data_IF_123613249481
#
_entry.id   IF_123613249481
#
_cell.length_a   1.000
_cell.length_b   1.000
_cell.length_c   1.000
_cell.angle_alpha   90.00
_cell.angle_beta   90.00
_cell.angle_gamma   90.00
#
_symmetry.space_group_name_H-M   'P 1'
#
loop_
_entity.id
_entity.type
_entity.pdbx_description
1 polymer ?
#
# COMPACT_ATOMS: atom_id res chain seq x y z
N UNK A 1 39.86 24.35 -5.74
CA UNK A 1 39.10 24.19 -5.10
C UNK A 1 39.39 22.81 -4.87
N UNK A 2 40.42 21.84 -5.16
CA UNK A 2 40.69 21.05 -5.21
C UNK A 2 41.26 20.04 -4.52
N UNK A 3 41.50 20.38 -3.09
CA UNK A 3 42.18 19.70 -1.85
C UNK A 3 41.12 19.02 -0.55
N UNK A 4 40.16 19.18 -0.72
CA UNK A 4 39.06 19.02 0.78
C UNK A 4 39.11 17.59 0.75
N UNK A 5 39.44 16.55 0.41
CA UNK A 5 39.25 14.59 0.44
C UNK A 5 40.52 14.70 0.69
N UNK A 6 41.95 14.78 0.81
CA UNK A 6 42.79 14.29 1.64
C UNK A 6 42.94 13.68 2.75
N UNK A 7 42.95 12.70 2.90
CA UNK A 7 43.36 12.13 4.21
C UNK A 7 44.80 12.45 4.82
N UNK A 8 44.48 12.27 6.15
CA UNK A 8 45.80 13.22 6.45
C UNK A 8 46.75 12.78 6.73
N UNK A 9 47.81 13.93 5.55
CA UNK A 9 48.97 13.22 5.30
C UNK A 9 49.73 13.51 6.29
N UNK A 10 50.06 12.56 7.42
CA UNK A 10 51.04 12.85 8.45
C UNK A 10 52.49 12.38 7.63
N UNK A 11 53.34 13.47 7.56
CA UNK A 11 54.87 13.52 6.71
C UNK A 11 56.10 12.96 7.88
N UNK A 12 56.14 11.48 7.64
CA UNK A 12 57.21 11.25 8.09
C UNK A 12 57.33 9.52 7.38
N UNK A 13 58.13 9.69 6.49
CA UNK A 13 58.55 8.50 5.59
C UNK A 13 58.37 7.03 6.28
N UNK A 14 56.79 6.48 5.00
CA UNK A 14 56.63 5.10 4.97
C UNK A 14 55.26 5.17 3.91
N UNK A 15 55.74 3.98 3.35
CA UNK A 15 54.50 3.90 2.47
C UNK A 15 53.27 3.37 3.17
N UNK A 16 52.47 4.32 3.35
CA UNK A 16 51.03 3.76 3.94
C UNK A 16 49.82 3.91 3.30
N UNK A 17 49.42 3.09 3.01
CA UNK A 17 47.94 2.77 1.96
C UNK A 17 46.90 3.72 2.77
N UNK A 18 46.30 4.81 2.09
CA UNK A 18 45.01 5.37 2.98
C UNK A 18 43.97 4.47 2.99
N UNK A 19 44.09 3.76 4.27
CA UNK A 19 42.50 3.33 4.21
C UNK A 19 41.57 4.17 4.54
N UNK A 20 40.46 3.74 3.43
CA UNK A 20 39.47 5.04 3.41
C UNK A 20 38.19 4.22 4.29
N UNK A 21 38.40 4.81 5.65
CA UNK A 21 37.46 4.11 6.76
C UNK A 21 36.13 4.93 6.79
N UNK A 22 36.26 6.17 6.20
CA UNK A 22 34.78 7.25 5.85
C UNK A 22 33.63 6.43 5.31
N UNK A 23 34.13 5.76 4.40
CA UNK A 23 32.87 5.13 3.00
C UNK A 23 32.93 3.63 3.59
N UNK A 24 33.50 2.76 3.99
CA UNK A 24 33.65 0.94 4.52
C UNK A 24 32.42 0.98 5.09
N UNK A 25 31.72 -0.19 5.28
CA UNK A 25 31.15 -1.17 6.26
C UNK A 25 30.90 -0.85 7.33
N UNK A 26 32.13 -0.17 7.95
CA UNK A 26 32.19 -0.06 9.67
C UNK A 26 32.74 1.40 9.69
N UNK A 27 32.54 2.14 8.29
CA UNK A 27 32.39 3.52 8.27
C UNK A 27 31.54 4.44 9.09
N UNK A 28 32.51 5.89 9.10
CA UNK A 28 31.84 6.96 9.66
C UNK A 28 30.59 7.26 9.10
N UNK A 29 29.59 7.31 7.77
CA UNK A 29 28.76 7.30 7.09
C UNK A 29 28.00 6.38 7.49
N UNK A 30 27.90 5.35 7.71
CA UNK A 30 27.29 3.98 8.14
C UNK A 30 26.84 4.33 9.31
N UNK A 31 27.71 4.82 10.03
CA UNK A 31 27.59 4.89 11.90
C UNK A 31 26.52 6.09 12.16
N UNK A 32 27.24 7.03 11.22
CA UNK A 32 25.97 8.26 11.13
C UNK A 32 24.48 7.80 10.74
N UNK A 33 24.52 6.84 9.68
CA UNK A 33 22.97 6.78 9.45
C UNK A 33 22.72 5.68 10.18
N UNK A 34 23.24 4.27 11.18
CA UNK A 34 22.85 3.48 11.81
C UNK A 34 22.12 4.15 13.38
N UNK A 35 23.25 5.71 14.12
CA UNK A 35 22.44 6.42 14.72
C UNK A 35 20.93 7.37 14.18
N UNK A 36 21.19 8.10 13.46
CA UNK A 36 19.56 8.73 12.77
C UNK A 36 18.48 7.65 12.74
N UNK A 37 18.84 6.59 12.02
CA UNK A 37 18.24 5.32 11.48
C UNK A 37 17.15 4.19 13.03
N UNK A 38 18.26 4.31 14.16
CA UNK A 38 17.79 3.91 15.18
C UNK A 38 16.58 5.40 16.16
N UNK A 39 17.04 6.78 15.57
CA UNK A 39 16.06 7.45 16.11
C UNK A 39 14.91 7.49 15.74
N UNK A 40 14.55 7.08 13.97
CA UNK A 40 13.95 7.31 13.39
C UNK A 40 12.82 5.85 13.47
N UNK A 41 13.31 5.06 14.39
CA UNK A 41 12.48 3.79 14.37
C UNK A 41 11.96 3.88 15.57
N UNK A 42 12.38 4.75 16.44
CA UNK A 42 11.76 4.74 18.11
C UNK A 42 10.53 5.32 17.51
N UNK A 43 9.10 5.11 18.34
CA UNK A 43 7.65 5.04 18.77
C UNK A 43 7.18 5.38 17.35
N UNK A 44 7.82 4.62 15.73
CA UNK A 44 7.39 4.62 14.70
C UNK A 44 7.37 6.10 14.26
N UNK A 45 8.84 6.93 14.87
CA UNK A 45 9.01 8.42 13.87
C UNK A 45 7.91 9.31 14.85
N UNK A 46 7.19 8.97 15.85
CA UNK A 46 6.35 10.15 16.59
C UNK A 46 7.33 10.02 17.66
N UNK A 47 6.63 11.55 18.13
CA UNK A 47 7.81 11.92 19.09
C UNK A 47 7.75 11.38 20.33
N UNK A 48 8.95 11.17 21.03
CA UNK A 48 8.94 10.44 22.59
C UNK A 48 7.43 10.74 23.20
N UNK A 49 7.37 11.97 23.25
CA UNK A 49 6.18 12.82 24.57
C UNK A 49 5.24 13.12 23.90
N UNK A 50 5.31 12.89 22.66
CA UNK A 50 3.70 13.77 22.49
C UNK A 50 3.73 15.32 21.71
N UNK A 51 4.76 15.43 21.86
CA UNK A 51 5.47 17.17 21.86
C UNK A 51 4.79 17.41 19.96
N UNK A 52 4.00 18.01 19.87
CA UNK A 52 3.47 18.08 18.66
C UNK A 52 4.68 18.65 17.69
N UNK A 53 4.91 17.98 16.50
CA UNK A 53 6.39 18.22 15.86
C UNK A 53 5.90 19.24 14.63
N UNK A 54 4.84 19.42 13.99
CA UNK A 54 4.22 19.97 13.18
C UNK A 54 3.52 19.29 11.67
N UNK A 55 3.37 17.76 12.36
CA UNK A 55 3.15 16.91 11.34
C UNK A 55 1.26 16.92 11.52
N UNK A 56 1.21 17.07 12.86
CA UNK A 56 -0.40 16.79 13.03
C UNK A 56 -1.34 17.67 11.86
N UNK A 57 -1.21 18.27 11.30
CA UNK A 57 -2.10 18.96 10.76
C UNK A 57 -2.41 18.34 9.41
N UNK A 58 -1.17 17.56 8.43
CA UNK A 58 -1.51 16.71 8.03
C UNK A 58 -2.43 15.85 6.85
N UNK A 59 -3.34 16.06 6.78
CA UNK A 59 -4.70 14.98 6.25
C UNK A 59 -4.36 13.55 6.20
N UNK A 60 -3.12 13.53 5.18
CA UNK A 60 -3.07 11.90 4.85
C UNK A 60 -2.19 11.58 5.60
N UNK A 61 -2.45 10.18 6.61
CA UNK A 61 -1.85 9.54 7.30
C UNK A 61 -0.13 8.77 6.92
N UNK A 62 -0.36 8.77 5.55
CA UNK A 62 1.00 8.16 4.89
C UNK A 62 1.92 9.82 4.82
N UNK A 63 1.39 10.45 4.15
CA UNK A 63 2.62 12.31 4.79
C UNK A 63 2.62 12.51 6.20
N UNK A 64 1.80 12.19 7.40
CA UNK A 64 1.87 12.01 8.30
C UNK A 64 2.93 11.53 9.17
N UNK A 65 2.98 9.97 8.80
CA UNK A 65 3.82 9.54 8.66
C UNK A 65 5.62 9.95 8.44
N UNK A 66 5.20 9.69 7.08
CA UNK A 66 6.62 10.47 6.60
C UNK A 66 7.26 11.25 6.85
N UNK A 67 6.74 12.57 7.23
CA UNK A 67 7.30 13.35 8.23
C UNK A 67 7.50 13.57 9.64
N UNK A 68 6.56 12.27 10.28
CA UNK A 68 7.15 12.17 11.87
C UNK A 68 8.58 11.40 11.37
N UNK A 69 8.69 10.34 10.95
CA UNK A 69 10.14 9.82 10.32
C UNK A 69 11.16 10.76 10.35
N UNK A 70 11.35 11.47 9.07
CA UNK A 70 12.27 12.54 9.12
C UNK A 70 12.23 13.67 10.00
N UNK A 71 11.30 14.20 10.43
CA UNK A 71 11.84 14.89 11.60
C UNK A 71 12.55 14.52 12.60
N UNK A 72 12.05 12.96 13.10
CA UNK A 72 12.59 12.47 14.02
C UNK A 72 14.30 12.03 13.54
N UNK A 73 14.65 11.67 12.21
CA UNK A 73 15.95 11.97 11.83
C UNK A 73 16.39 13.32 11.46
N UNK A 74 15.98 14.66 11.50
CA UNK A 74 16.62 16.14 11.94
C UNK A 74 16.60 16.13 12.92
N UNK A 75 15.78 15.83 14.38
CA UNK A 75 16.08 16.05 15.31
C UNK A 75 17.20 15.49 16.48
N UNK A 76 17.49 14.14 15.86
CA UNK A 76 18.94 13.80 15.66
C UNK A 76 20.04 14.09 14.99
N UNK A 77 19.83 14.51 13.85
CA UNK A 77 20.73 15.79 13.33
C UNK A 77 21.44 16.65 13.75
N UNK A 78 20.44 17.10 14.85
CA UNK A 78 20.84 18.51 14.97
C UNK A 78 20.82 18.60 16.53
N UNK A 79 21.32 17.50 17.28
CA UNK A 79 21.50 17.41 18.25
C UNK A 79 22.85 17.46 18.18
N UNK A 80 23.94 18.08 19.31
CA UNK A 80 25.15 18.43 19.63
C UNK A 80 25.32 17.18 19.94
N UNK A 81 26.86 16.21 19.21
CA UNK A 81 27.39 15.27 19.62
C UNK A 81 27.69 15.55 21.37
N UNK A 82 27.23 14.94 22.38
CA UNK A 82 27.71 14.77 23.51
C UNK A 82 28.85 13.72 23.09
N UNK A 83 30.24 14.78 24.03
CA UNK A 83 31.66 13.66 23.49
C UNK A 83 31.12 12.68 24.53
N UNK A 84 31.87 11.54 23.77
CA UNK A 84 31.46 10.15 24.31
C UNK A 84 31.95 10.21 25.90
N UNK A 85 31.42 10.28 26.87
CA UNK A 85 31.97 10.04 27.55
C UNK A 85 32.90 8.91 28.00
N UNK A 86 34.19 9.11 28.38
CA UNK A 86 35.14 8.17 27.72
C UNK A 86 34.82 7.00 28.46
N UNK A 87 34.54 5.72 27.91
CA UNK A 87 34.43 4.25 28.28
C UNK A 87 35.44 3.17 27.15
N UNK A 88 36.31 2.40 28.34
CA UNK A 88 37.57 2.02 27.79
C UNK A 88 37.52 1.39 26.61
N UNK A 89 38.68 1.70 25.92
CA UNK A 89 39.45 0.76 25.06
C UNK A 89 38.78 0.14 23.41
N UNK A 90 39.31 1.09 22.38
CA UNK A 90 39.90 0.44 21.30
C UNK A 90 39.96 2.27 20.47
N UNK A 91 40.91 2.39 19.85
CA UNK A 91 41.67 3.54 19.54
C UNK A 91 40.89 4.22 18.53
N UNK A 92 40.13 5.19 19.17
CA UNK A 92 38.90 5.50 18.45
C UNK A 92 39.56 6.76 17.55
N UNK A 93 39.88 6.45 16.24
CA UNK A 93 40.07 7.89 15.05
C UNK A 93 39.16 8.59 15.56
N UNK A 94 39.39 10.27 15.41
CA UNK A 94 38.86 11.44 15.38
C UNK A 94 38.20 11.27 13.98
N UNK A 95 36.43 10.90 14.35
CA UNK A 95 35.63 10.93 12.73
C UNK A 95 35.86 12.46 12.26
N UNK A 96 35.83 12.66 11.27
CA UNK A 96 35.55 14.20 10.51
C UNK A 96 34.22 14.22 11.00
N UNK A 97 33.35 13.32 11.04
CA UNK A 97 31.63 13.68 11.78
C UNK A 97 31.75 15.04 12.95
N UNK A 98 32.83 14.72 13.22
CA UNK A 98 32.87 15.34 14.85
C UNK A 98 32.67 16.76 14.78
N UNK A 99 33.10 17.25 13.23
CA UNK A 99 32.58 18.93 12.68
C UNK A 99 30.90 18.77 12.49
N UNK A 100 30.69 19.77 13.31
CA UNK A 100 28.76 19.96 13.03
C UNK A 100 28.30 20.04 11.55
N UNK A 101 29.26 20.94 10.90
CA UNK A 101 28.85 21.14 9.60
C UNK A 101 28.81 20.66 8.82
N UNK A 102 30.45 19.14 8.83
CA UNK A 102 30.08 18.25 8.07
C UNK A 102 29.38 17.10 8.50
N UNK A 103 28.78 17.03 9.71
CA UNK A 103 27.75 15.72 10.45
C UNK A 103 26.65 16.06 9.48
N UNK A 104 26.26 17.70 9.94
CA UNK A 104 25.25 17.69 9.11
C UNK A 104 24.75 17.50 7.55
N UNK A 105 25.90 17.92 6.43
CA UNK A 105 26.09 17.63 5.44
C UNK A 105 25.87 16.66 4.95
N UNK A 106 26.62 15.73 5.48
CA UNK A 106 26.29 13.97 5.46
C UNK A 106 25.31 13.77 5.60
N UNK A 107 24.40 14.25 6.94
CA UNK A 107 23.37 13.45 7.49
C UNK A 107 22.09 14.11 6.80
N UNK A 108 22.38 15.17 5.75
CA UNK A 108 21.08 15.64 5.05
C UNK A 108 21.24 14.52 3.39
N UNK A 109 22.12 14.44 3.73
CA UNK A 109 22.34 13.36 2.01
C UNK A 109 21.97 12.30 2.73
N UNK A 110 22.21 11.54 3.89
CA UNK A 110 21.34 10.13 4.26
C UNK A 110 19.73 10.98 4.22
N UNK A 111 19.25 11.63 4.33
CA UNK A 111 17.99 12.22 4.79
C UNK A 111 17.22 12.33 3.81
N UNK A 112 17.68 12.46 2.36
CA UNK A 112 17.59 13.07 1.02
C UNK A 112 17.52 11.81 0.80
N UNK A 113 18.27 10.80 1.04
CA UNK A 113 18.37 9.18 0.08
C UNK A 113 16.94 8.89 0.69
N UNK A 114 16.78 8.60 2.11
CA UNK A 114 16.01 7.97 2.90
C UNK A 114 14.19 8.77 2.41
N UNK A 115 14.48 9.82 1.92
CA UNK A 115 13.29 10.15 1.63
C UNK A 115 12.53 9.63 0.29
N UNK A 116 13.52 9.80 -0.45
CA UNK A 116 13.91 8.79 -1.93
C UNK A 116 13.49 7.61 -1.64
N UNK A 117 13.37 6.36 -1.06
CA UNK A 117 13.09 5.29 -0.82
C UNK A 117 12.10 5.70 -0.20
N UNK A 118 11.81 5.91 0.97
CA UNK A 118 10.44 6.82 1.03
C UNK A 118 9.32 6.72 -0.12
N UNK A 119 9.52 7.66 -0.98
CA UNK A 119 8.78 8.04 -2.20
C UNK A 119 8.33 6.58 -2.91
N UNK A 120 10.05 6.04 -3.08
CA UNK A 120 9.52 4.73 -4.11
C UNK A 120 8.93 3.24 -3.57
N UNK A 121 8.36 3.10 -2.24
CA UNK A 121 7.90 2.10 -1.80
C UNK A 121 6.53 2.48 -1.14
N UNK A 122 6.39 3.58 -1.01
CA UNK A 122 5.00 4.31 -0.84
C UNK A 122 3.99 4.12 -1.87
N UNK A 123 2.51 3.73 -1.49
CA UNK A 123 1.49 2.90 -2.34
C UNK A 123 0.68 4.57 -2.17
N UNK A 124 0.57 5.64 -1.43
CA UNK A 124 0.10 6.46 -1.26
C UNK A 124 1.03 7.66 -1.50
N UNK A 125 0.59 9.00 -1.54
CA UNK A 125 1.38 10.29 -1.95
C UNK A 125 1.87 10.93 -0.83
N UNK A 126 2.87 11.68 -0.57
CA UNK A 126 4.04 11.41 0.33
C UNK A 126 4.29 12.57 0.53
N UNK A 127 4.63 13.51 -0.54
CA UNK A 127 5.50 14.33 -1.63
C UNK A 127 5.43 15.99 0.13
N UNK A 128 3.50 16.16 0.65
CA UNK A 128 3.58 17.19 1.22
C UNK A 128 3.95 16.84 3.05
N UNK A 129 4.45 15.48 3.07
CA UNK A 129 5.01 15.23 4.68
C UNK A 129 6.26 15.53 4.29
N UNK A 130 6.87 14.62 3.53
CA UNK A 130 8.50 15.30 3.19
C UNK A 130 8.81 16.89 2.96
N UNK A 131 8.01 17.31 2.64
CA UNK A 131 8.20 18.99 2.35
C UNK A 131 7.94 19.74 3.61
N UNK A 132 6.99 19.26 4.61
CA UNK A 132 6.74 19.67 5.75
C UNK A 132 7.95 19.38 6.62
N UNK A 133 8.59 18.06 6.79
CA UNK A 133 9.88 17.38 7.05
C UNK A 133 11.20 18.28 7.41
N UNK A 134 11.40 18.60 5.81
CA UNK A 134 12.39 19.55 5.47
C UNK A 134 12.33 21.14 5.56
N UNK A 135 10.73 21.60 5.72
CA UNK A 135 10.59 22.98 5.77
C UNK A 135 10.80 23.58 6.98
N UNK A 136 10.58 22.46 8.30
CA UNK A 136 10.56 22.22 9.48
C UNK A 136 12.43 22.12 10.37
N UNK A 137 11.89 20.76 10.60
CA UNK A 137 13.11 20.06 11.71
C UNK A 137 14.24 20.23 10.72
N UNK A 138 14.43 19.99 9.24
CA UNK A 138 15.08 20.33 8.36
C UNK A 138 15.88 21.61 8.31
N UNK A 139 15.56 22.55 8.26
CA UNK A 139 16.15 24.09 8.83
C UNK A 139 16.77 23.73 10.03
N UNK A 140 17.70 23.13 10.79
CA UNK A 140 17.77 23.14 11.80
C UNK A 140 17.61 24.17 13.35
N UNK A 141 18.41 24.37 14.26
CA UNK A 141 17.63 25.56 14.82
C UNK A 141 18.21 27.09 14.79
N UNK A 142 17.10 27.81 14.82
CA UNK A 142 17.37 28.95 14.33
C UNK A 142 18.63 29.80 15.53
N UNK A 143 19.99 30.46 14.48
CA UNK A 143 20.79 31.12 15.00
C UNK A 143 21.90 30.39 15.70
N UNK A 144 22.18 29.12 15.01
CA UNK A 144 23.27 28.37 15.43
C UNK A 144 24.08 28.10 14.78
N UNK A 145 24.21 28.83 13.19
CA UNK A 145 24.90 28.10 12.47
C UNK A 145 24.70 26.81 12.00
N UNK A 146 23.72 26.12 11.91
CA UNK A 146 23.13 24.50 11.46
C UNK A 146 23.48 24.77 9.94
N UNK A 147 23.55 23.87 9.45
CA UNK A 147 23.76 23.63 7.28
C UNK A 147 21.88 23.13 7.66
N UNK A 148 21.07 23.71 6.96
CA UNK A 148 19.97 23.57 6.94
C UNK A 148 19.70 22.06 5.38
N UNK A 149 18.83 21.66 5.45
CA UNK A 149 18.38 20.57 4.95
C UNK A 149 17.59 21.14 3.65
N UNK A 150 17.96 21.28 2.52
CA UNK A 150 16.76 21.95 2.05
C UNK A 150 16.03 20.50 0.55
N UNK A 151 14.82 20.51 1.23
CA UNK A 151 14.04 19.64 -0.22
C UNK A 151 14.23 19.89 -1.62
N UNK A 152 15.20 19.73 -2.35
CA UNK A 152 15.64 20.59 -3.82
C UNK A 152 15.88 19.25 -4.40
N UNK A 153 15.44 18.44 -4.48
CA UNK A 153 15.49 17.03 -5.46
C UNK A 153 16.37 16.77 -6.64
N UNK A 154 16.34 17.60 -7.67
CA UNK A 154 16.94 18.16 -8.94
C UNK A 154 18.64 18.30 -8.62
N UNK A 155 18.62 18.94 -7.45
CA UNK A 155 20.18 19.97 -7.24
C UNK A 155 20.65 18.85 -6.41
N UNK A 156 19.92 17.99 -5.95
CA UNK A 156 20.56 16.78 -4.95
C UNK A 156 21.04 15.72 -6.29
N UNK A 157 20.15 15.75 -6.82
CA UNK A 157 20.17 14.26 -7.86
C UNK A 157 21.38 14.42 -9.16
N UNK A 158 21.71 16.09 -9.82
CA UNK A 158 22.58 15.90 -10.35
C UNK A 158 24.19 16.67 -9.33
N UNK A 159 24.23 16.56 -8.28
CA UNK A 159 25.25 16.51 -7.15
C UNK A 159 25.77 15.55 -7.60
N UNK A 160 27.27 15.14 -7.86
CA UNK A 160 28.18 14.39 -8.28
C UNK A 160 29.40 14.59 -8.10
N UNK A 161 29.25 13.89 -6.90
CA UNK A 161 30.99 14.12 -6.49
C UNK A 161 32.14 12.65 -6.47
N UNK A 162 32.52 13.19 -7.31
CA UNK A 162 34.27 11.74 -7.20
C UNK A 162 34.38 11.00 -6.14
N UNK A 163 34.68 10.42 -5.75
CA UNK A 163 35.25 9.95 -4.40
C UNK A 163 36.69 9.29 -4.95
N UNK A 164 37.33 8.62 -5.75
CA UNK A 164 38.84 8.66 -6.02
C UNK A 164 39.05 9.96 -7.77
N UNK A 165 40.03 10.60 -7.21
CA UNK A 165 40.06 11.37 -8.17
C UNK A 165 40.42 10.81 -9.96
N UNK A 166 40.34 9.52 -9.50
CA UNK A 166 40.59 8.99 -11.03
C UNK A 166 39.01 8.52 -11.79
N UNK A 167 38.69 9.57 -12.90
CA UNK A 167 37.72 9.11 -13.54
C UNK A 167 37.34 7.53 -13.99
N UNK A 168 36.34 6.81 -13.80
CA UNK A 168 35.88 5.64 -14.03
C UNK A 168 36.12 4.60 -13.00
N UNK A 169 36.58 4.37 -11.92
CA UNK A 169 37.32 3.17 -10.79
C UNK A 169 36.62 3.73 -9.57
N UNK A 170 35.99 4.59 -9.11
CA UNK A 170 35.31 4.91 -8.02
C UNK A 170 33.92 5.24 -7.91
N UNK A 171 32.78 4.70 -7.11
CA UNK A 171 31.49 5.01 -7.28
C UNK A 171 31.31 6.85 -6.42
N UNK A 172 29.97 7.38 -6.86
CA UNK A 172 29.92 8.77 -6.32
C UNK A 172 29.62 8.52 -4.92
N UNK A 173 29.35 9.68 -4.14
CA UNK A 173 29.15 10.10 -2.98
C UNK A 173 27.37 9.44 -3.15
N UNK A 174 26.88 9.84 -4.07
CA UNK A 174 24.73 9.25 -3.76
C UNK A 174 25.19 7.94 -3.75
N UNK A 175 25.92 7.27 -4.84
CA UNK A 175 26.00 5.66 -5.10
C UNK A 175 26.26 4.99 -3.70
N UNK A 176 27.47 5.61 -2.69
CA UNK A 176 27.89 5.30 -1.36
C UNK A 176 26.92 5.44 -0.14
N UNK A 177 25.63 6.72 -0.81
CA UNK A 177 25.08 7.05 0.33
C UNK A 177 23.93 6.09 0.25
N UNK A 178 23.43 5.68 -1.11
CA UNK A 178 22.79 4.45 -1.31
C UNK A 178 22.73 3.67 -1.23
N UNK A 179 23.79 2.95 -1.52
CA UNK A 179 24.25 1.38 -0.78
C UNK A 179 24.01 1.30 1.00
N UNK A 180 24.73 2.33 1.64
CA UNK A 180 24.56 2.26 2.75
C UNK A 180 23.16 2.23 3.63
N UNK A 181 22.17 2.79 2.54
CA UNK A 181 20.90 2.92 3.00
C UNK A 181 20.14 1.52 2.60
N UNK A 182 20.44 1.13 0.98
CA UNK A 182 20.07 -0.28 0.26
C UNK A 182 20.86 -1.80 1.71
N UNK A 183 21.97 -1.26 2.38
CA UNK A 183 22.56 -2.33 3.59
C UNK A 183 21.24 -2.82 4.35
N UNK A 184 20.82 -1.67 4.56
CA UNK A 184 19.86 -1.91 6.01
C UNK A 184 18.35 -1.51 5.70
N UNK A 185 18.62 -2.95 5.15
CA UNK A 185 16.89 -3.70 3.82
C UNK A 185 15.56 -3.34 5.50
N UNK A 186 16.48 -3.87 7.21
CA UNK A 186 14.95 -4.11 8.28
C UNK A 186 14.83 -2.42 8.32
N UNK A 187 15.56 -1.51 7.95
CA UNK A 187 14.92 -0.16 8.71
C UNK A 187 13.70 0.64 7.08
N UNK A 188 14.36 0.35 5.86
CA UNK A 188 13.77 0.43 5.20
C UNK A 188 12.61 -0.50 5.06
N UNK A 189 12.36 -1.35 4.94
CA UNK A 189 11.10 -2.36 4.91
C UNK A 189 10.34 -2.00 5.93
N UNK A 190 10.83 -1.61 7.38
CA UNK A 190 9.87 -0.81 8.48
C UNK A 190 9.08 0.11 8.30
N UNK A 191 9.93 1.26 7.93
CA UNK A 191 9.47 2.83 7.33
C UNK A 191 8.75 2.42 6.61
N UNK A 192 8.96 1.47 5.25
CA UNK A 192 7.91 1.08 4.15
C UNK A 192 6.77 0.70 4.19
N UNK A 193 6.46 -0.45 5.81
CA UNK A 193 5.57 -1.28 6.30
C UNK A 193 4.89 0.29 6.92
N UNK A 194 5.45 0.91 7.62
CA UNK A 194 4.28 1.89 8.60
C UNK A 194 3.93 3.04 7.46
N UNK A 195 4.88 3.28 6.75
CA UNK A 195 4.17 4.27 5.53
C UNK A 195 2.67 3.74 4.80
N UNK A 196 2.72 2.72 4.55
CA UNK A 196 1.66 1.69 3.73
C UNK A 196 0.44 1.12 4.86
N UNK A 197 0.73 2.20 5.88
CA UNK A 197 -0.79 1.72 7.26
C UNK A 197 -1.18 2.73 7.23
N UNK A 198 -2.46 2.11 6.36
CA UNK A 198 -3.25 3.29 6.65
C UNK A 198 -5.14 2.20 6.70
N UNK A 199 -5.58 2.81 8.38
CA UNK A 199 -6.76 2.24 8.83
C UNK A 199 -7.75 2.43 8.70
N UNK A 200 -8.46 3.85 8.06
CA UNK A 200 -9.69 4.07 7.39
C UNK A 200 -9.72 3.97 6.17
N UNK A 201 -10.27 2.95 5.29
CA UNK A 201 -10.46 2.82 4.14
C UNK A 201 -10.77 4.25 3.33
N UNK A 202 -11.78 5.29 3.72
CA UNK A 202 -11.86 6.06 2.75
C UNK A 202 -10.52 7.06 2.69
N UNK A 203 -9.15 7.28 3.67
CA UNK A 203 -8.37 8.10 3.56
C UNK A 203 -7.51 6.80 2.48
N UNK A 204 -7.47 5.42 2.67
CA UNK A 204 -6.96 4.93 1.81
C UNK A 204 -7.48 5.13 0.38
N UNK A 205 -8.26 4.64 -0.14
CA UNK A 205 -8.83 4.94 -1.40
C UNK A 205 -8.72 6.59 -1.61
N UNK A 206 -8.41 7.82 -0.85
CA UNK A 206 -8.14 8.87 -1.18
C UNK A 206 -6.32 8.76 -1.44
N UNK A 207 -5.67 8.28 -0.84
CA UNK A 207 -4.28 8.38 -1.06
C UNK A 207 -3.68 7.70 -1.86
N UNK A 208 -4.53 6.56 -2.71
CA UNK A 208 -4.15 5.54 -3.46
C UNK A 208 -4.59 6.02 -4.84
N UNK A 209 -5.80 6.60 -4.87
CA UNK A 209 -6.20 7.35 -6.05
C UNK A 209 -5.29 8.26 -6.85
N UNK A 210 -5.05 8.96 -5.28
CA UNK A 210 -4.42 10.51 -6.01
C UNK A 210 -2.85 10.02 -6.25
N UNK A 211 -1.83 8.98 -5.29
CA UNK A 211 -1.09 8.17 -5.98
C UNK A 211 -1.07 7.70 -7.05
N UNK A 212 -2.29 7.13 -7.73
CA UNK A 212 -2.34 6.47 -9.27
C UNK A 212 -2.33 7.31 -10.23
N UNK A 213 -2.90 8.68 -9.53
CA UNK A 213 -3.23 9.70 -10.81
C UNK A 213 -2.44 10.18 -11.28
N UNK A 214 -0.95 10.56 -10.08
CA UNK A 214 0.34 11.28 -10.16
C UNK A 214 1.16 9.99 -10.61
N UNK A 215 1.08 9.23 -10.73
CA UNK A 215 1.80 8.26 -11.30
C UNK A 215 1.91 8.24 -12.92
N UNK A 216 3.15 8.79 -13.38
CA UNK A 216 2.80 8.74 -14.82
C UNK A 216 2.66 7.39 -15.60
N UNK A 217 1.60 6.99 -16.14
CA UNK A 217 1.31 6.17 -16.89
C UNK A 217 2.68 5.71 -18.16
N UNK A 218 3.75 5.03 -17.83
CA UNK A 218 4.94 4.23 -18.33
C UNK A 218 5.42 6.40 -18.95
N UNK A 219 6.77 6.22 -18.93
CA UNK A 219 7.60 7.37 -19.70
C UNK A 219 6.88 8.78 -20.15
N UNK A 220 6.43 9.48 -19.08
CA UNK A 220 6.48 11.39 -19.24
C UNK A 220 4.97 11.64 -19.64
N UNK A 221 4.19 10.48 -19.73
CA UNK A 221 2.82 11.22 -19.80
C UNK A 221 1.94 12.17 -18.92
N UNK A 222 0.85 12.68 -19.35
CA UNK A 222 0.10 13.54 -18.39
C UNK A 222 -0.25 12.76 -17.29
N UNK A 223 -0.63 13.35 -16.08
CA UNK A 223 -1.59 12.66 -15.36
C UNK A 223 -3.12 12.36 -15.33
N UNK A 224 -3.21 10.96 -14.91
CA UNK A 224 -4.71 10.53 -14.87
C UNK A 224 -5.92 11.23 -14.80
N UNK A 225 -6.73 10.98 -15.69
CA UNK A 225 -8.20 11.59 -15.37
C UNK A 225 -9.20 10.79 -14.76
N UNK A 226 -10.48 11.55 -14.52
CA UNK A 226 -11.22 10.86 -13.09
C UNK A 226 -11.74 9.70 -13.97
N UNK A 227 -12.24 9.87 -15.36
CA UNK A 227 -12.60 9.03 -16.27
C UNK A 227 -11.50 7.69 -15.96
N UNK A 228 -10.31 7.97 -16.30
CA UNK A 228 -9.45 6.80 -16.16
C UNK A 228 -9.45 6.20 -14.93
N UNK A 229 -9.95 6.85 -13.78
CA UNK A 229 -10.04 6.30 -12.77
C UNK A 229 -11.06 5.58 -12.63
N UNK A 230 -12.92 5.90 -12.61
CA UNK A 230 -13.72 4.96 -12.65
C UNK A 230 -13.58 3.71 -13.74
N UNK A 231 -13.14 4.25 -15.08
CA UNK A 231 -13.14 3.35 -16.29
C UNK A 231 -12.33 2.04 -15.44
N UNK A 232 -11.09 2.01 -14.82
CA UNK A 232 -10.58 1.31 -14.32
C UNK A 232 -11.03 0.35 -12.86
N UNK A 233 -12.00 1.37 -12.26
CA UNK A 233 -12.74 0.48 -11.21
C UNK A 233 -14.08 -0.11 -11.76
N UNK A 234 -14.39 0.61 -12.85
CA UNK A 234 -15.04 -0.66 -13.63
C UNK A 234 -14.81 -1.90 -14.06
N UNK A 235 -13.11 -1.99 -14.22
CA UNK A 235 -12.91 -3.36 -14.79
C UNK A 235 -12.42 -4.14 -13.83
N UNK A 236 -12.60 -3.46 -12.15
CA UNK A 236 -12.30 -4.21 -11.50
C UNK A 236 -13.59 -4.84 -11.00
N UNK A 237 -14.67 -4.50 -11.33
CA UNK A 237 -16.15 -5.58 -11.28
C UNK A 237 -16.12 -6.38 -12.31
N UNK A 238 -15.23 -6.84 -13.04
CA UNK A 238 -15.11 -7.84 -13.90
C UNK A 238 -14.65 -8.51 -13.45
N UNK A 239 -13.04 -8.51 -12.65
CA UNK A 239 -12.28 -8.95 -12.34
C UNK A 239 -12.65 -9.82 -10.46
N UNK A 240 -13.51 -8.77 -10.07
CA UNK A 240 -14.17 -9.70 -9.47
C UNK A 240 -15.08 -10.97 -9.32
N UNK A 241 -16.40 -10.43 -10.09
CA UNK A 241 -17.13 -11.21 -11.08
C UNK A 241 -15.64 -12.75 -11.34
N UNK A 242 -15.29 -12.73 -12.39
CA UNK A 242 -14.38 -14.18 -12.35
C UNK A 242 -13.13 -14.34 -10.99
N UNK A 243 -13.34 -13.44 -9.69
CA UNK A 243 -12.67 -14.12 -9.02
C UNK A 243 -13.18 -14.84 -8.23
N UNK A 244 -14.47 -14.81 -8.57
CA UNK A 244 -15.70 -15.79 -7.39
C UNK A 244 -16.60 -17.00 -7.81
N UNK A 245 -16.06 -17.49 -8.88
CA UNK A 245 -16.22 -18.73 -9.65
C UNK A 245 -16.10 -20.00 -8.64
N UNK A 246 -16.79 -21.22 -9.12
CA UNK A 246 -17.18 -22.01 -7.85
C UNK A 246 -15.28 -22.72 -7.59
N UNK A 247 -14.40 -22.30 -8.75
CA UNK A 247 -13.28 -23.31 -8.70
C UNK A 247 -12.53 -22.41 -7.23
N UNK A 248 -12.67 -20.89 -7.77
CA UNK A 248 -12.28 -20.05 -6.48
C UNK A 248 -12.85 -19.99 -5.09
N UNK A 249 -14.30 -20.15 -5.03
CA UNK A 249 -14.78 -20.74 -3.90
C UNK A 249 -14.34 -21.87 -2.94
N UNK A 250 -13.81 -22.98 -3.55
CA UNK A 250 -13.31 -24.11 -3.13
C UNK A 250 -12.04 -24.26 -2.36
N UNK A 251 -11.46 -22.97 -3.70
CA UNK A 251 -10.29 -22.66 -2.53
C UNK A 251 -10.03 -21.66 -1.56
N UNK A 252 -11.00 -21.53 -1.17
CA UNK A 252 -11.74 -20.64 0.21
C UNK A 252 -12.45 -21.13 0.85
N UNK A 253 -12.77 -22.84 0.59
CA UNK A 253 -13.62 -23.53 1.51
C UNK A 253 -13.25 -23.56 3.12
N UNK A 254 -11.78 -24.10 3.56
CA UNK A 254 -11.28 -23.86 4.67
C UNK A 254 -12.07 -22.94 5.99
N UNK A 255 -11.77 -21.53 5.31
CA UNK A 255 -12.07 -20.52 5.76
C UNK A 255 -14.00 -20.17 6.50
N UNK A 256 -14.89 -21.39 5.96
CA UNK A 256 -16.44 -21.41 5.82
C UNK A 256 -16.07 -22.66 6.15
N UNK A 257 -15.54 -23.29 7.22
CA UNK A 257 -15.63 -24.76 7.13
C UNK A 257 -16.48 -25.20 8.45
N UNK A 258 -16.36 -23.79 9.46
CA UNK A 258 -17.79 -24.00 10.36
C UNK A 258 -19.14 -23.64 10.26
N UNK A 259 -19.63 -23.53 8.76
CA UNK A 259 -20.81 -23.42 7.93
C UNK A 259 -21.15 -24.73 7.60
N UNK A 260 -22.32 -25.09 7.86
CA UNK A 260 -22.66 -26.67 7.27
C UNK A 260 -23.31 -26.65 6.07
N UNK A 261 -24.08 -25.66 6.08
CA UNK A 261 -25.25 -25.55 4.65
C UNK A 261 -25.00 -23.95 4.26
N UNK A 262 -26.29 -23.72 3.30
CA UNK A 262 -26.43 -22.48 3.12
C UNK A 262 -27.20 -21.81 3.41
N UNK A 263 -27.65 -22.29 4.50
CA UNK A 263 -29.01 -21.77 5.52
C UNK A 263 -28.26 -21.52 6.64
N UNK A 264 -26.75 -21.61 6.48
CA UNK A 264 -25.97 -20.93 7.64
C UNK A 264 -24.80 -19.92 7.25
N UNK A 265 -25.12 -19.57 6.20
CA UNK A 265 -24.65 -18.43 5.75
C UNK A 265 -22.99 -19.19 5.18
N UNK A 266 -22.94 -20.18 4.47
CA UNK A 266 -22.11 -20.48 3.69
C UNK A 266 -21.54 -20.03 2.33
N UNK A 267 -22.65 -19.70 2.06
CA UNK A 267 -22.23 -19.51 0.67
C UNK A 267 -22.04 -17.89 0.11
N UNK A 268 -22.43 -17.02 1.22
CA UNK A 268 -22.19 -15.57 1.22
C UNK A 268 -20.74 -16.06 1.82
N UNK A 269 -20.43 -16.38 2.60
CA UNK A 269 -18.85 -16.94 3.41
C UNK A 269 -17.85 -16.79 2.12
N UNK A 270 -18.10 -17.79 1.38
CA UNK A 270 -17.76 -18.51 0.72
C UNK A 270 -17.11 -17.17 -1.21
N UNK A 271 -18.30 -16.85 -0.99
CA UNK A 271 -18.77 -15.68 -2.13
C UNK A 271 -17.72 -14.52 -1.56
N UNK A 272 -17.80 -13.84 -0.54
CA UNK A 272 -16.47 -12.98 0.38
C UNK A 272 -15.27 -13.60 0.16
N UNK A 273 -15.11 -14.69 0.78
CA UNK A 273 -13.99 -14.92 0.99
C UNK A 273 -13.27 -15.24 -0.51
N UNK A 274 -13.78 -15.92 -1.86
CA UNK A 274 -13.05 -15.85 -2.64
C UNK A 274 -13.00 -14.59 -3.01
N UNK A 275 -13.87 -13.27 -2.92
CA UNK A 275 -13.34 -11.52 -3.02
C UNK A 275 -12.41 -11.48 -2.51
N UNK A 276 -12.25 -11.33 -1.43
CA UNK A 276 -11.18 -11.16 -0.65
C UNK A 276 -9.91 -12.13 -1.28
N UNK A 277 -9.59 -13.34 -1.40
CA UNK A 277 -8.85 -13.84 -1.74
C UNK A 277 -8.30 -12.95 -3.27
N UNK A 278 -9.18 -13.23 -4.27
CA UNK A 278 -9.20 -12.24 -5.47
C UNK A 278 -8.38 -10.88 -5.60
N UNK A 279 -8.38 -10.18 -4.20
CA UNK A 279 -7.88 -8.85 -4.18
C UNK A 279 -6.17 -9.13 -3.64
N UNK A 280 -6.15 -10.14 -2.36
CA UNK A 280 -5.06 -10.45 -2.30
C UNK A 280 -3.65 -11.19 -3.03
N UNK A 281 -4.73 -11.94 -4.41
CA UNK A 281 -3.81 -12.21 -5.21
C UNK A 281 -3.23 -11.32 -6.62
N UNK A 282 -3.87 -10.31 -6.39
CA UNK A 282 -2.87 -9.26 -7.45
C UNK A 282 -1.45 -9.18 -6.87
N UNK A 283 -0.17 -9.00 -8.05
CA UNK A 283 0.64 -9.36 -7.30
C UNK A 283 1.72 -7.82 -7.91
N UNK A 284 2.57 -7.44 -7.30
CA UNK A 284 3.45 -5.94 -7.63
C UNK A 284 4.55 -5.93 -8.18
N UNK A 285 4.06 -6.53 -9.28
CA UNK A 285 5.40 -6.71 -10.65
C UNK A 285 5.23 -8.02 -11.88
N UNK A 286 3.41 -8.48 -11.70
CA UNK A 286 3.50 -9.07 -12.87
C UNK A 286 1.98 -8.34 -14.08
N UNK A 287 2.59 -8.55 -14.99
CA UNK A 287 1.59 -8.34 -16.37
C UNK A 287 1.36 -6.44 -16.39
N UNK A 288 2.85 -5.71 -16.22
CA UNK A 288 2.81 -4.45 -16.24
C UNK A 288 1.96 -4.09 -15.19
N UNK A 289 1.61 -4.04 -14.19
CA UNK A 289 1.13 -3.36 -12.87
C UNK A 289 2.14 -3.66 -12.01
N UNK A 290 2.67 -2.01 -11.57
CA UNK A 290 3.78 -1.81 -10.15
C UNK A 290 2.50 -1.97 -8.87
N UNK A 291 3.66 -1.50 -8.23
CA UNK A 291 3.33 -1.29 -5.87
C UNK A 291 1.80 -0.80 -6.77
N UNK A 292 2.02 0.58 -7.21
CA UNK A 292 0.84 1.56 -6.76
C UNK A 292 -0.32 1.48 -7.43
N UNK A 293 -0.37 0.59 -9.08
CA UNK A 293 -1.51 0.19 -9.60
C UNK A 293 -2.22 -0.69 -8.80
N UNK A 294 -1.09 -1.98 -8.17
CA UNK A 294 -1.58 -2.77 -7.63
C UNK A 294 -2.26 -2.84 -6.37
N UNK A 295 -1.88 -2.09 -5.46
CA UNK A 295 -2.63 -1.54 -4.22
C UNK A 295 -3.50 -0.08 -4.45
N UNK A 296 -3.75 0.27 -6.00
CA UNK A 296 -4.87 1.17 -6.19
C UNK A 296 -6.49 -0.16 -6.61
N UNK A 297 -5.95 -0.96 -7.46
CA UNK A 297 -6.77 -1.88 -7.64
C UNK A 297 -7.32 -2.96 -6.62
N UNK A 298 -6.30 -3.43 -5.68
CA UNK A 298 -6.95 -4.11 -3.97
C UNK A 298 -7.77 -3.03 -3.48
N UNK A 299 -7.64 -1.90 -2.93
CA UNK A 299 -8.55 -0.73 -2.53
C UNK A 299 -9.43 -0.41 -3.07
N UNK A 300 -9.87 -0.51 -4.53
CA UNK A 300 -10.91 -0.64 -5.04
C UNK A 300 -11.84 -2.10 -5.39
N UNK A 301 -10.99 -3.34 -5.23
CA UNK A 301 -11.60 -4.00 -4.94
C UNK A 301 -12.16 -4.66 -3.97
N UNK A 302 -11.73 -4.10 -2.41
CA UNK A 302 -11.94 -3.90 -1.32
C UNK A 302 -13.63 -3.04 -1.02
N UNK A 303 -13.32 -1.56 -1.95
CA UNK A 303 -14.60 -0.78 -1.60
C UNK A 303 -15.89 -1.45 -2.59
N UNK A 304 -15.46 -2.19 -3.84
CA UNK A 304 -16.75 -2.82 -4.45
C UNK A 304 -17.32 -3.74 -3.60
N UNK A 305 -16.42 -5.15 -2.78
CA UNK A 305 -16.59 -5.98 -1.99
C UNK A 305 -17.42 -5.81 -0.89
N UNK A 306 -17.26 -4.59 0.00
CA UNK A 306 -17.76 -4.11 1.07
C UNK A 306 -19.33 -3.44 0.38
N UNK A 307 -19.42 -2.27 -0.99
CA UNK A 307 -20.42 -2.79 -1.61
C UNK A 307 -22.08 -3.81 -1.79
N UNK A 308 -20.88 -4.92 -2.07
CA UNK A 308 -21.64 -6.12 -2.50
C UNK A 308 -22.30 -6.72 -1.32
N UNK A 309 -21.88 -6.78 0.07
CA UNK A 309 -21.44 -7.14 1.20
C UNK A 309 -22.93 -6.49 1.56
N UNK A 310 -23.12 -5.08 1.25
CA UNK A 310 -23.83 -4.36 1.78
C UNK A 310 -25.48 -4.80 1.20
N UNK A 311 -24.98 -4.66 -0.35
CA UNK A 311 -26.18 -5.72 -1.18
C UNK A 311 -27.03 -6.99 -0.74
N UNK A 312 -26.15 -7.70 -0.15
CA UNK A 312 -26.44 -9.15 0.06
C UNK A 312 -27.23 -8.83 1.47
N UNK A 313 -26.75 -7.83 2.18
CA UNK A 313 -27.31 -7.03 3.44
C UNK A 313 -28.90 -6.58 3.51
N UNK A 314 -29.22 -5.93 2.49
CA UNK A 314 -30.34 -5.03 1.97
C UNK A 314 -31.59 -5.62 2.40
N UNK A 315 -32.90 -5.20 2.44
CA UNK A 315 -34.03 -6.21 2.90
C UNK A 315 -34.47 -6.37 1.22
N UNK A 316 -34.14 -5.69 0.20
CA UNK A 316 -34.56 -6.19 -0.84
C UNK A 316 -34.05 -7.47 -1.37
N UNK A 317 -32.96 -7.60 -1.12
CA UNK A 317 -32.05 -9.19 -1.37
C UNK A 317 -33.17 -10.39 -1.04
N UNK A 318 -33.29 -11.14 -2.09
CA UNK A 318 -34.66 -12.62 -1.91
C UNK A 318 -33.68 -13.79 -0.89
N UNK A 319 -33.90 -14.09 0.02
CA UNK A 319 -33.15 -14.89 1.07
C UNK A 319 -32.54 -14.52 1.83
N UNK A 320 -32.11 -13.07 1.86
CA UNK A 320 -31.31 -12.86 3.09
C UNK A 320 -31.72 -13.60 4.36
N UNK A 321 -32.60 -13.79 4.82
CA UNK A 321 -32.92 -14.02 6.46
C UNK A 321 -32.74 -15.70 6.74
N UNK A 322 -33.09 -16.11 5.70
CA UNK A 322 -33.12 -18.08 4.77
C UNK A 322 -31.79 -18.54 5.13
N UNK A 323 -31.10 -17.49 4.02
CA UNK A 323 -29.41 -18.26 3.75
C UNK A 323 -28.08 -17.17 4.73
N UNK A 324 -28.97 -16.64 5.70
CA UNK A 324 -27.94 -16.30 7.36
C UNK A 324 -27.11 -15.65 6.20
N UNK A 325 -27.11 -14.43 5.49
CA UNK A 325 -25.74 -13.77 4.44
C UNK A 325 -24.92 -13.31 4.83
N UNK A 326 -25.90 -12.52 6.54
CA UNK A 326 -24.61 -11.40 7.45
C UNK A 326 -24.13 -12.53 8.10
N UNK A 327 -24.62 -13.68 8.79
CA UNK A 327 -23.32 -14.44 9.42
C UNK A 327 -22.23 -15.60 8.24
N UNK A 328 -22.50 -15.21 7.17
CA UNK A 328 -21.65 -15.61 6.23
C UNK A 328 -20.69 -14.51 5.85
N UNK A 329 -20.91 -13.31 5.92
CA UNK A 329 -19.90 -11.65 5.66
C UNK A 329 -19.78 -11.83 6.68
N UNK A 330 -19.57 -11.50 7.73
CA UNK A 330 -19.26 -11.28 9.12
C UNK A 330 -17.63 -12.20 9.12
N UNK A 331 -18.35 -13.73 9.18
CA UNK A 331 -17.78 -15.08 9.45
C UNK A 331 -16.02 -14.56 7.89
N UNK A 332 -16.26 -13.65 6.64
CA UNK A 332 -15.69 -14.07 5.64
C UNK A 332 -14.51 -12.66 6.18
N UNK A 333 -14.93 -11.51 6.36
CA UNK A 333 -14.19 -10.58 6.78
C UNK A 333 -13.42 -10.64 8.01
N UNK A 334 -13.81 -11.34 9.27
CA UNK A 334 -13.45 -11.75 10.40
C UNK A 334 -11.95 -12.76 9.61
N UNK A 335 -12.18 -13.55 8.85
CA UNK A 335 -10.79 -13.81 8.18
C UNK A 335 -10.18 -13.12 7.34
N UNK A 336 -10.01 -12.04 6.93
CA UNK A 336 -9.49 -11.40 6.68
C UNK A 336 -8.07 -11.39 6.44
N UNK A 337 -7.54 -11.35 7.78
CA UNK A 337 -6.64 -11.38 7.87
C UNK A 337 -5.43 -12.69 7.05
N UNK A 338 -6.31 -13.75 7.49
CA UNK A 338 -5.86 -14.57 7.71
C UNK A 338 -6.07 -15.45 5.59
N UNK A 339 -6.90 -14.84 5.15
CA UNK A 339 -7.08 -14.80 3.69
C UNK A 339 -6.21 -14.03 3.13
N UNK A 340 -5.55 -12.90 3.55
CA UNK A 340 -4.43 -12.53 3.02
C UNK A 340 -3.17 -12.63 3.07
N UNK A 341 -2.95 -13.50 4.44
CA UNK A 341 -1.62 -14.33 4.75
C UNK A 341 -1.86 -15.40 3.20
N UNK A 342 -2.76 -15.82 2.83
CA UNK A 342 -2.84 -17.04 1.46
C UNK A 342 -3.08 -16.54 0.23
N UNK A 343 -3.01 -14.96 0.17
CA UNK A 343 -2.82 -14.73 -1.18
C UNK A 343 -1.87 -14.18 -2.04
N UNK A 344 -1.68 -14.68 -2.96
CA UNK A 344 -0.31 -14.85 -3.57
C UNK A 344 0.65 -13.63 -3.92
N UNK A 345 -0.19 -12.30 -3.59
CA UNK A 345 0.62 -10.97 -3.68
C UNK A 345 0.65 -10.40 -2.67
N UNK A 346 0.15 -10.77 -1.14
CA UNK A 346 0.51 -10.17 0.10
C UNK A 346 1.43 -11.42 0.59
N UNK A 347 1.73 -12.40 0.06
CA UNK A 347 2.53 -13.51 0.61
C UNK A 347 4.03 -12.63 1.22
N UNK A 348 5.12 -12.75 1.74
CA UNK A 348 6.30 -12.88 2.52
C UNK A 348 6.85 -11.44 2.87
N UNK A 349 5.38 -10.95 3.53
CA UNK A 349 5.24 -9.53 4.28
C UNK A 349 5.25 -8.01 3.20
N UNK A 350 4.76 -8.72 2.22
CA UNK A 350 3.99 -7.45 1.17
C UNK A 350 4.19 -6.40 1.84
N UNK A 351 4.67 -5.36 1.94
CA UNK A 351 4.56 -4.00 2.52
C UNK A 351 3.37 -3.39 1.90
N UNK A 352 2.81 -3.30 0.89
CA UNK A 352 1.90 -2.68 0.10
C UNK A 352 0.19 -3.12 0.53
N UNK A 353 0.26 -4.31 0.98
CA UNK A 353 -1.27 -5.36 1.56
C UNK A 353 -1.29 -4.42 2.76
N UNK A 354 -2.72 -4.41 3.11
CA UNK A 354 -3.57 -3.75 3.72
C UNK A 354 -4.11 -5.01 4.14
N UNK A 355 -5.38 -4.87 5.25
CA UNK A 355 -6.56 -5.71 5.73
C UNK A 355 -7.78 -5.34 5.16
N UNK A 356 -8.54 -5.47 4.15
CA UNK A 356 -9.93 -5.36 3.82
C UNK A 356 -10.70 -5.46 4.87
N UNK A 357 -11.27 -4.68 5.82
CA UNK A 357 -12.31 -4.80 6.73
C UNK A 357 -13.75 -4.46 6.47
N UNK A 358 -14.72 -5.22 7.03
CA UNK A 358 -15.91 -4.92 6.69
C UNK A 358 -16.24 -3.33 6.63
N UNK A 359 -16.73 -2.54 6.15
CA UNK A 359 -17.03 -1.66 6.24
C UNK A 359 -18.57 -0.79 5.41
N UNK A 360 -19.47 -0.98 5.55
CA UNK A 360 -20.71 -0.04 4.67
C UNK A 360 -20.38 1.14 4.24
N UNK A 361 -21.08 1.16 2.52
CA UNK A 361 -21.10 2.42 2.17
C UNK A 361 -21.61 3.48 3.04
N UNK A 362 -22.25 3.29 3.61
CA UNK A 362 -22.91 4.37 4.17
C UNK A 362 -21.93 5.41 5.08
N UNK A 363 -20.85 4.39 5.96
CA UNK A 363 -19.54 5.04 6.49
C UNK A 363 -18.68 5.66 5.35
N UNK A 364 -18.95 5.49 4.36
CA UNK A 364 -18.12 6.27 2.81
C UNK A 364 -18.91 7.57 2.59
N UNK A 365 -20.01 8.03 3.06
CA UNK A 365 -20.80 9.01 2.44
C UNK A 365 -20.31 10.02 2.49
N UNK A 366 -18.99 10.47 3.33
CA UNK A 366 -18.42 11.66 3.28
C UNK A 366 -17.40 11.44 2.64
N UNK A 367 -17.36 10.72 2.00
CA UNK A 367 -15.58 10.35 1.22
C UNK A 367 -15.84 10.63 0.04
N UNK A 368 -15.20 12.17 -0.31
CA UNK A 368 -14.88 12.79 -0.73
C UNK A 368 -13.85 12.86 -1.95
N UNK A 369 -13.41 12.51 -3.37
CA UNK A 369 -11.91 12.38 -3.36
C UNK A 369 -11.56 13.56 -3.95
N UNK A 370 -12.29 14.50 -4.65
CA UNK A 370 -11.47 15.59 -4.48
C UNK A 370 -12.02 16.78 -3.25
N UNK A 371 -12.61 18.11 -3.29
CA UNK A 371 -12.73 18.90 -2.81
C UNK A 371 -14.34 18.48 -2.07
N UNK A 372 -14.64 18.84 -1.00
CA UNK A 372 -16.04 18.76 -0.54
C UNK A 372 -17.17 19.21 -1.27
N UNK A 373 -17.98 18.28 -1.76
CA UNK A 373 -19.01 19.07 -2.67
C UNK A 373 -19.21 18.74 -3.93
N UNK A 374 -18.49 17.81 -4.44
CA UNK A 374 -18.09 17.01 -6.06
C UNK A 374 -18.74 15.96 -6.53
N UNK A 375 -18.46 15.79 -7.50
CA UNK A 375 -18.69 14.36 -8.31
C UNK A 375 -18.38 13.68 -7.90
N UNK A 376 -17.19 13.08 -7.78
CA UNK A 376 -16.33 12.06 -6.89
C UNK A 376 -16.39 11.57 -5.59
N UNK A 377 -17.31 11.76 -5.03
CA UNK A 377 -17.59 11.01 -4.00
C UNK A 377 -17.92 9.10 -4.14
N UNK A 378 -17.40 8.50 -3.39
CA UNK A 378 -17.09 7.36 -3.16
C UNK A 378 -18.27 6.20 -3.11
N UNK A 379 -18.98 6.59 -2.19
CA UNK A 379 -20.13 5.78 -2.30
C UNK A 379 -21.06 6.14 -3.91
N UNK A 380 -21.36 7.39 -4.08
CA UNK A 380 -22.48 7.60 -5.23
C UNK A 380 -21.84 7.53 -6.71
N UNK A 381 -20.66 7.05 -6.57
CA UNK A 381 -20.02 6.38 -7.64
C UNK A 381 -19.83 5.23 -7.78
N UNK A 382 -19.72 4.21 -6.57
CA UNK A 382 -20.60 3.03 -6.37
C UNK A 382 -21.56 2.56 -6.75
N UNK A 383 -21.84 3.59 -6.05
CA UNK A 383 -23.91 3.01 -6.35
C UNK A 383 -24.30 3.00 -7.44
N UNK A 384 -23.61 4.14 -8.65
CA UNK A 384 -24.00 4.66 -10.07
C UNK A 384 -23.87 2.97 -11.06
N UNK A 385 -22.24 2.84 -10.56
CA UNK A 385 -21.80 1.48 -11.02
C UNK A 385 -22.39 0.25 -11.37
N UNK A 386 -23.04 -0.23 -9.51
CA UNK A 386 -23.87 -1.99 -9.61
C UNK A 386 -24.91 -1.17 -9.51
N UNK A 387 -25.76 -0.19 -10.37
CA UNK A 387 -27.08 0.40 -10.39
C UNK A 387 -27.40 -0.10 -12.17
N UNK A 388 -26.15 1.12 -12.81
CA UNK A 388 -26.59 0.50 -14.44
C UNK A 388 -26.26 -0.68 -15.05
N UNK A 389 -26.75 -1.66 -14.22
CA UNK A 389 -27.31 -2.90 -15.52
C UNK A 389 -25.59 -4.07 -15.56
N UNK A 390 -25.02 -3.40 -15.39
CA UNK A 390 -23.07 -3.91 -15.98
C UNK A 390 -23.04 -5.13 -15.10
N UNK A 391 -23.18 -5.37 -13.39
CA UNK A 391 -23.07 -5.68 -12.36
C UNK A 391 -24.46 -7.05 -11.94
N UNK A 392 -25.51 -6.58 -12.37
CA UNK A 392 -26.58 -7.26 -12.03
C UNK A 392 -26.38 -8.05 -12.42
N UNK A 393 -26.43 -8.62 -13.72
CA UNK A 393 -26.56 -9.62 -15.23
C UNK A 393 -25.11 -10.47 -14.54
N UNK A 394 -23.95 -9.91 -14.53
CA UNK A 394 -23.14 -11.33 -14.49
C UNK A 394 -22.64 -11.81 -13.40
N UNK A 395 -22.70 -11.22 -12.10
CA UNK A 395 -23.38 -12.11 -11.33
C UNK A 395 -24.43 -13.21 -11.10
N UNK A 396 -25.65 -13.30 -11.48
CA UNK A 396 -26.30 -13.92 -11.70
C UNK A 396 -26.13 -14.51 -12.71
N UNK A 397 -24.94 -15.04 -13.54
CA UNK A 397 -24.60 -15.47 -14.92
C UNK A 397 -23.84 -16.53 -14.52
N UNK A 398 -23.40 -16.74 -13.27
CA UNK A 398 -21.76 -17.39 -12.51
C UNK A 398 -22.41 -17.81 -11.45
N UNK A 399 -23.05 -16.99 -10.60
CA UNK A 399 -23.72 -17.54 -9.24
C UNK A 399 -25.32 -18.53 -9.90
N UNK A 400 -25.01 -19.51 -9.93
CA UNK A 400 -26.87 -20.34 -9.55
C UNK A 400 -26.94 -20.28 -8.41
N UNK A 401 -26.83 -19.06 -7.69
CA UNK A 401 -27.27 -18.98 -6.10
C UNK A 401 -29.14 -18.60 -5.96
N UNK A 402 -29.63 -18.80 -7.08
CA UNK A 402 -31.28 -18.65 -6.95
C UNK A 402 -32.38 -19.23 -7.97
N UNK A 403 -31.58 -19.86 -8.77
CA UNK A 403 -32.55 -20.47 -10.11
C UNK A 403 -33.44 -21.30 -10.19
N UNK A 404 -33.15 -22.10 -8.87
CA UNK A 404 -33.33 -23.54 -9.19
C UNK A 404 -34.27 -24.23 -7.89
N UNK A 405 -34.81 -23.49 -7.29
CA UNK A 405 -35.57 -23.46 -6.08
C UNK A 405 -37.11 -23.17 -5.54
N UNK A 406 -37.61 -22.32 -7.01
CA UNK A 406 -38.75 -21.84 -6.89
C UNK A 406 -40.07 -22.71 -8.15
N UNK A 407 -39.42 -23.22 -9.00
CA UNK A 407 -40.51 -24.21 -9.23
C UNK A 407 -41.63 -25.63 -7.91
N UNK A 408 -42.21 -25.22 -8.39
CA UNK A 408 -43.53 -26.55 -7.32
C UNK A 408 -42.55 -25.99 -5.68
N UNK A 409 -43.87 -25.24 -5.22
CA UNK A 409 -45.49 -25.84 -5.40
C UNK A 409 -46.60 -24.49 -5.27
N UNK A 410 -47.44 -24.42 -6.20
CA UNK A 410 -48.80 -24.28 -6.39
C UNK A 410 -49.60 -25.77 -6.25
N UNK A 411 -50.71 -25.77 -5.10
CA UNK A 411 -51.81 -26.37 -5.02
C UNK A 411 -52.38 -26.59 -6.46
N UNK A 412 -52.54 -27.47 -7.18
CA UNK A 412 -53.63 -28.20 -8.21
C UNK A 412 -54.67 -28.51 -7.61
N UNK A 413 -56.03 -27.79 -6.96
CA UNK A 413 -57.08 -28.59 -7.00
C UNK A 413 -57.43 -29.66 -8.29
N UNK A 414 -58.07 -30.99 -7.92
CA UNK A 414 -58.26 -31.60 -8.38
C UNK A 414 -59.05 -31.73 -9.71
N UNK A 415 -58.45 -32.63 -11.05
CA UNK A 415 -59.48 -33.31 -11.44
C UNK A 415 -58.98 -34.74 -12.53
N UNK A 416 -59.91 -35.69 -12.00
CA UNK A 416 -59.71 -37.03 -12.88
C UNK A 416 -58.97 -36.95 -14.55
N UNK A 417 -58.03 -37.91 -14.91
CA UNK A 417 -58.32 -39.27 -15.68
C UNK A 417 -57.21 -39.71 -15.96
N UNK A 418 -56.85 -40.98 -15.85
CA UNK A 418 -56.28 -42.13 -16.64
C UNK A 418 -54.83 -42.18 -17.16
N UNK A 419 -54.04 -43.06 -16.96
CA UNK A 419 -53.22 -43.70 -18.13
C UNK A 419 -52.39 -43.89 -18.59
N UNK A 420 -51.04 -43.50 -18.75
CA UNK A 420 -50.24 -44.58 -19.56
C UNK A 420 -48.53 -44.33 -19.15
N UNK A 421 -48.29 -45.46 -18.57
CA UNK A 421 -46.94 -45.75 -18.16
C UNK A 421 -45.75 -45.89 -19.82
N UNK A 422 -44.76 -44.98 -19.80
CA UNK A 422 -43.41 -45.59 -20.25
C UNK A 422 -42.74 -44.67 -20.24
N UNK A 423 -41.36 -45.15 -19.85
CA UNK A 423 -40.07 -44.77 -19.98
C UNK A 423 -39.17 -43.69 -19.75
N UNK A 424 -37.93 -43.76 -19.02
CA UNK A 424 -36.56 -43.06 -18.08
C UNK A 424 -35.92 -43.25 -19.47
N UNK A 425 -34.81 -42.06 -19.39
CA UNK A 425 -33.76 -41.95 -20.06
C UNK A 425 -34.07 -41.19 -21.32
N UNK A 426 -33.41 -39.76 -21.56
CA UNK A 426 -31.87 -39.61 -21.27
C UNK A 426 -31.90 -38.08 -21.93
N UNK A 427 -30.95 -37.26 -21.13
CA UNK A 427 -30.48 -36.39 -21.45
C UNK A 427 -29.55 -35.51 -22.61
N UNK A 428 -29.85 -34.27 -23.15
CA UNK A 428 -28.85 -33.59 -23.74
C UNK A 428 -29.21 -33.48 -24.76
N UNK A 429 -30.34 -32.45 -25.31
CA UNK A 429 -29.60 -31.40 -26.62
C UNK A 429 -29.76 -30.29 -26.62
N UNK A 430 -28.28 -29.47 -26.57
CA UNK A 430 -28.34 -27.83 -27.08
C UNK A 430 -28.92 -27.24 -28.00
N UNK A 431 -30.03 -26.68 -28.12
CA UNK A 431 -30.42 -26.11 -29.45
C UNK A 431 -30.05 -24.39 -29.28
N UNK A 432 -29.30 -24.50 -30.25
CA UNK A 432 -28.66 -23.16 -30.95
C UNK A 432 -30.01 -22.55 -31.32
N UNK A 433 -30.23 -21.49 -31.95
CA UNK A 433 -30.57 -19.88 -32.80
C UNK A 433 -32.31 -20.40 -32.83
N UNK A 434 -33.31 -19.31 -33.16
CA UNK A 434 -33.16 -17.91 -32.90
C UNK A 434 -34.68 -17.25 -33.65
N UNK A 435 -34.78 -15.96 -33.00
CA UNK A 435 -35.63 -15.23 -34.16
C UNK A 435 -36.84 -14.36 -33.16
N UNK A 436 -35.96 -12.73 -33.37
CA UNK A 436 -36.59 -11.95 -33.74
C UNK A 436 -38.07 -11.71 -33.77
N UNK A 437 -38.23 -10.13 -33.97
CA UNK A 437 -39.05 -9.32 -34.65
C UNK A 437 -39.59 -9.70 -35.98
N UNK A 438 -40.29 -10.63 -36.16
CA UNK A 438 -41.82 -10.70 -36.79
C UNK A 438 -42.13 -12.26 -36.62
#
# INVERSE_FOLDING_TARGET
MENYLEATKTITGAQTTPTNTFWEDNGAVKALWEELAEEMKKTDGKAKDGTPNGCEALQNPSDKTACNYLHAGFTELYTTPTPAASSSATTATPSVLNNPSFRQTMGCFLLHAYAKHMKEKATCLIDDGIKQAFDTAGQGKSGNGDIPCKWEQEKYDSCNININGVAGQGGSAKDKVDAVLKADKDNIDKMAKQINTVTDLCDQVKCVTTRWMKDKANNGGNDRTWNDVWDQVKEQIKELAAGTTEDKKSAVSSICSKLSKDSDGKEACLLIAAGLKNLYDIKDDQNGVDAVKASFQRTMRCVLLNAIADKLQDDKFPCKDEKKTKEGIEKAFGQSATIMGQGEGCRNGNVTCFKCERMTLEKLKDCNLDSPGTTQNVKEKVDDLLKNGECWLCWNQHTNILTQHNVLTQPQHNQHNNNNTTNILTQHNILTQHNILT
#
